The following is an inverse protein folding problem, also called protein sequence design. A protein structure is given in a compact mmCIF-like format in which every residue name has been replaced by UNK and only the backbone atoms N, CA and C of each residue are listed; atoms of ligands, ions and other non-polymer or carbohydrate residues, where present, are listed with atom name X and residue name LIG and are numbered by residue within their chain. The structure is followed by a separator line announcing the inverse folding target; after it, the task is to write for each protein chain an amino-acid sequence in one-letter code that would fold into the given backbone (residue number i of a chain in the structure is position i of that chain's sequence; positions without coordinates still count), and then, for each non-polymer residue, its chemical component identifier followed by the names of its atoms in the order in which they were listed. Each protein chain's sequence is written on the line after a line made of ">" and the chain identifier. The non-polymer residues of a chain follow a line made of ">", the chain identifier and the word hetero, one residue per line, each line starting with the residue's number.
data_IF_995973267258
#
_entry.id   IF_995973267258
#
_cell.length_a   1.000
_cell.length_b   1.000
_cell.length_c   1.000
_cell.angle_alpha   90.00
_cell.angle_beta   90.00
_cell.angle_gamma   90.00
#
_symmetry.space_group_name_H-M   'P 1'
#
loop_
_entity.id
_entity.type
_entity.pdbx_description
1 polymer ?
#
# COMPACT_ATOMS: atom_id res chain seq x y z
N UNK A 1 20.54 -22.67 2.18
CA UNK A 1 18.75 -22.51 2.27
C UNK A 1 19.01 -23.18 0.67
N UNK A 2 18.92 -24.17 -0.03
CA UNK A 2 18.65 -24.53 -1.35
C UNK A 2 17.35 -24.58 -1.57
N UNK A 3 16.61 -23.89 -2.38
CA UNK A 3 15.13 -23.56 -2.94
C UNK A 3 15.29 -25.29 -3.58
N UNK A 4 14.30 -25.90 -3.98
CA UNK A 4 14.17 -27.12 -4.36
C UNK A 4 14.19 -26.48 -5.89
N UNK A 5 15.41 -27.10 -7.09
CA UNK A 5 14.88 -27.04 -8.31
C UNK A 5 13.98 -27.25 -9.53
N UNK A 6 12.76 -28.27 -8.43
CA UNK A 6 11.33 -27.56 -9.18
C UNK A 6 10.62 -26.60 -9.42
N UNK A 7 11.11 -25.55 -8.75
CA UNK A 7 10.28 -24.13 -8.81
C UNK A 7 10.99 -23.55 -9.93
N UNK A 8 12.46 -23.42 -10.12
CA UNK A 8 12.68 -22.90 -11.05
C UNK A 8 12.73 -23.31 -12.46
N UNK A 9 11.92 -24.61 -12.42
CA UNK A 9 11.61 -25.46 -13.84
C UNK A 9 10.53 -24.82 -14.28
N UNK A 10 9.57 -24.37 -13.60
CA UNK A 10 8.10 -24.20 -13.50
C UNK A 10 7.93 -22.61 -14.19
N UNK A 11 8.72 -21.58 -13.31
CA UNK A 11 8.94 -20.67 -14.04
C UNK A 11 9.79 -20.51 -15.33
N UNK A 12 10.98 -21.14 -15.35
CA UNK A 12 10.89 -20.94 -16.94
C UNK A 12 10.50 -21.58 -17.82
N UNK A 13 9.33 -22.49 -17.99
CA UNK A 13 8.34 -22.86 -18.73
C UNK A 13 6.98 -22.20 -18.65
N UNK A 14 7.16 -21.26 -17.76
CA UNK A 14 5.71 -20.52 -17.82
C UNK A 14 6.20 -19.06 -18.58
N UNK A 15 7.53 -18.91 -18.57
CA UNK A 15 7.99 -17.59 -19.00
C UNK A 15 8.20 -17.91 -20.81
N UNK A 16 8.53 -19.19 -21.52
CA UNK A 16 8.52 -19.82 -22.63
C UNK A 16 7.69 -19.39 -23.14
N UNK A 17 6.16 -19.82 -22.33
CA UNK A 17 4.85 -20.03 -22.75
C UNK A 17 4.71 -18.41 -23.00
N UNK A 18 4.55 -17.89 -22.26
CA UNK A 18 4.39 -16.15 -22.50
C UNK A 18 5.08 -15.65 -23.44
N UNK A 19 6.22 -15.76 -23.90
CA UNK A 19 6.95 -15.38 -24.70
C UNK A 19 6.56 -15.52 -26.01
N UNK A 20 6.05 -17.12 -26.08
CA UNK A 20 5.33 -17.76 -27.56
C UNK A 20 3.81 -17.15 -27.81
N UNK A 21 3.48 -17.06 -26.82
CA UNK A 21 2.02 -15.94 -26.53
C UNK A 21 2.32 -14.48 -27.11
N UNK A 22 2.99 -13.92 -26.83
CA UNK A 22 3.40 -12.76 -27.40
C UNK A 22 3.95 -12.94 -28.90
N UNK A 23 4.71 -13.34 -29.19
CA UNK A 23 4.88 -14.09 -30.49
C UNK A 23 4.15 -14.21 -31.81
N UNK A 24 3.27 -15.05 -31.00
CA UNK A 24 2.00 -15.75 -31.58
C UNK A 24 1.05 -14.14 -32.07
N UNK A 25 1.02 -13.63 -31.02
CA UNK A 25 -0.06 -12.28 -31.01
C UNK A 25 0.44 -11.38 -31.61
N UNK A 26 1.77 -11.12 -31.72
CA UNK A 26 2.36 -9.97 -32.51
C UNK A 26 2.29 -10.61 -34.44
N UNK A 27 2.53 -11.82 -34.58
CA UNK A 27 2.50 -12.72 -35.76
C UNK A 27 0.77 -12.52 -36.64
N UNK A 28 -0.19 -12.38 -35.33
CA UNK A 28 -1.29 -12.40 -35.87
C UNK A 28 -1.69 -10.77 -36.48
N UNK A 29 -1.09 -9.55 -35.50
CA UNK A 29 -1.39 -8.36 -35.79
C UNK A 29 -0.42 -8.06 -37.19
N UNK A 30 0.21 -8.81 -37.51
CA UNK A 30 1.24 -8.14 -38.45
C UNK A 30 0.61 -9.12 -39.91
N UNK A 31 -0.47 -10.05 -39.49
CA UNK A 31 -1.32 -10.89 -40.66
C UNK A 31 -2.29 -9.94 -41.30
N UNK A 32 -3.13 -9.37 -40.22
CA UNK A 32 -3.61 -8.52 -40.42
C UNK A 32 -3.61 -7.18 -41.45
N UNK A 33 -2.23 -6.64 -41.35
CA UNK A 33 -1.58 -5.46 -42.08
C UNK A 33 -1.81 -5.89 -43.74
N UNK A 34 -1.88 -7.09 -44.36
CA UNK A 34 -1.21 -7.65 -45.30
C UNK A 34 -2.66 -7.66 -46.63
N UNK A 35 -3.24 -6.30 -46.97
CA UNK A 35 -4.30 -7.01 -48.27
C UNK A 35 -3.32 -7.19 -49.45
N UNK A 36 -4.17 -8.26 -49.57
CA UNK A 36 -3.60 -8.93 -51.19
C UNK A 36 -3.93 -7.84 -52.73
N UNK A 37 -2.97 -6.94 -52.88
CA UNK A 37 -2.84 -6.48 -53.98
C UNK A 37 -3.58 -7.08 -55.32
N UNK A 38 -4.48 -7.03 -55.95
CA UNK A 38 -4.74 -7.40 -56.97
C UNK A 38 -3.93 -6.48 -58.46
N UNK A 39 -3.47 -7.40 -59.27
CA UNK A 39 -2.99 -7.01 -60.75
C UNK A 39 -3.88 -6.03 -61.56
N UNK A 40 -3.50 -5.42 -62.94
CA UNK A 40 -4.02 -4.63 -63.16
C UNK A 40 -4.71 -4.79 -64.66
N UNK A 41 -5.56 -4.99 -64.51
CA UNK A 41 -6.34 -5.46 -65.88
C UNK A 41 -6.23 -4.23 -67.01
N UNK A 42 -6.49 -4.20 -67.72
CA UNK A 42 -5.81 -2.97 -69.17
C UNK A 42 -7.34 -2.17 -69.20
N UNK A 43 -8.44 -1.68 -68.26
CA UNK A 43 -9.20 -1.29 -67.81
C UNK A 43 -8.83 -0.36 -66.68
N UNK A 44 -8.16 1.28 -67.06
CA UNK A 44 -8.49 1.63 -65.60
C UNK A 44 -9.57 1.97 -64.68
N UNK A 45 -9.15 1.52 -63.40
CA UNK A 45 -10.35 1.17 -62.02
C UNK A 45 -11.01 2.35 -62.09
N UNK A 46 -11.85 2.32 -62.05
CA UNK A 46 -13.27 3.16 -61.68
C UNK A 46 -12.43 4.93 -60.76
N UNK A 47 -11.58 4.36 -59.68
CA UNK A 47 -11.28 4.81 -58.62
C UNK A 47 -10.37 6.04 -59.66
N UNK A 48 -9.24 5.43 -60.60
CA UNK A 48 -8.02 5.59 -61.26
C UNK A 48 -8.92 6.72 -62.57
N UNK A 49 -10.28 6.30 -63.19
CA UNK A 49 -10.64 7.20 -64.19
C UNK A 49 -10.98 8.22 -63.10
N UNK A 50 -11.59 8.64 -62.04
CA UNK A 50 -12.24 9.60 -61.32
C UNK A 50 -11.22 10.51 -60.89
N UNK A 51 -9.87 10.37 -60.74
CA UNK A 51 -8.72 10.53 -60.15
C UNK A 51 -8.37 11.67 -61.59
N UNK A 52 -8.18 10.75 -62.44
CA UNK A 52 -8.12 12.13 -63.96
C UNK A 52 -9.08 12.93 -64.27
N UNK A 53 -10.13 12.65 -64.42
CA UNK A 53 -11.21 13.24 -63.90
C UNK A 53 -11.27 15.04 -63.09
N UNK A 54 -11.07 14.42 -61.73
CA UNK A 54 -10.50 15.26 -60.80
C UNK A 54 -9.16 16.31 -61.21
N UNK A 55 -8.41 15.56 -61.52
CA UNK A 55 -6.82 16.20 -61.71
C UNK A 55 -7.26 17.10 -63.23
N UNK A 56 -7.53 17.16 -64.29
CA UNK A 56 -8.50 17.98 -65.15
C UNK A 56 -9.08 18.87 -65.18
N UNK A 57 -9.93 18.63 -63.68
CA UNK A 57 -11.05 19.62 -63.29
C UNK A 57 -10.14 20.96 -62.61
N UNK A 58 -9.05 20.51 -61.51
CA UNK A 58 -8.30 21.03 -61.01
C UNK A 58 -6.95 21.86 -61.55
N UNK A 59 -7.12 20.95 -62.47
CA UNK A 59 -5.58 21.80 -63.51
C UNK A 59 -6.56 22.84 -64.28
N UNK A 60 -7.82 22.69 -65.05
CA UNK A 60 -8.75 23.87 -65.77
C UNK A 60 -8.84 25.25 -64.51
N UNK A 61 -8.80 25.04 -63.36
CA UNK A 61 -9.32 26.00 -62.63
C UNK A 61 -10.45 27.00 -62.75
N UNK A 62 -11.20 26.15 -63.74
CA UNK A 62 -12.45 27.08 -63.86
C UNK A 62 -13.32 26.33 -64.11
N UNK A 63 -15.08 26.76 -63.40
CA UNK A 63 -16.42 26.31 -63.88
C UNK A 63 -16.43 25.56 -65.06
N UNK A 64 -17.25 24.71 -64.96
CA UNK A 64 -17.34 24.15 -66.12
C UNK A 64 -19.32 23.39 -66.47
N UNK A 65 -19.77 23.63 -67.13
CA UNK A 65 -21.02 23.11 -67.26
C UNK A 65 -21.03 21.92 -68.03
N UNK A 66 -22.13 21.09 -67.72
CA UNK A 66 -21.90 19.11 -67.39
C UNK A 66 -22.07 19.41 -69.48
N UNK A 67 -22.46 20.05 -70.26
CA UNK A 67 -22.01 19.83 -71.84
C UNK A 67 -20.74 20.11 -72.10
N UNK A 68 -19.89 20.78 -71.43
CA UNK A 68 -18.37 21.03 -71.19
C UNK A 68 -17.79 19.88 -70.94
N UNK A 69 -18.32 19.45 -69.62
CA UNK A 69 -17.75 18.13 -69.19
C UNK A 69 -17.77 16.94 -70.20
N UNK A 70 -19.01 16.63 -70.55
CA UNK A 70 -19.30 15.53 -71.68
C UNK A 70 -18.57 15.48 -72.73
N UNK A 71 -17.95 16.77 -73.48
CA UNK A 71 -16.96 16.50 -74.77
C UNK A 71 -15.61 16.80 -74.05
N UNK A 72 -15.28 17.27 -72.83
CA UNK A 72 -14.15 17.38 -72.61
C UNK A 72 -13.61 15.92 -72.11
N UNK A 73 -14.04 15.31 -71.06
CA UNK A 73 -13.95 14.29 -70.09
C UNK A 73 -13.71 12.90 -71.10
N UNK A 74 -14.55 12.45 -72.50
CA UNK A 74 -14.04 11.48 -72.95
C UNK A 74 -12.71 11.55 -73.32
N UNK A 75 -11.95 12.83 -73.88
CA UNK A 75 -11.01 12.68 -74.41
C UNK A 75 -9.57 12.66 -73.45
N UNK A 76 -10.03 13.07 -72.29
CA UNK A 76 -9.00 13.25 -71.24
C UNK A 76 -8.86 12.31 -70.07
N UNK A 77 -10.25 11.57 -69.69
CA UNK A 77 -10.08 10.14 -69.00
C UNK A 77 -10.71 9.15 -70.02
N UNK A 78 -10.66 8.94 -70.88
CA UNK A 78 -10.87 8.24 -72.29
C UNK A 78 -12.34 6.91 -71.37
N UNK A 79 -13.42 7.96 -71.45
CA UNK A 79 -14.76 7.09 -70.51
C UNK A 79 -15.96 7.62 -71.94
N UNK A 80 -16.37 6.86 -71.76
CA UNK A 80 -17.84 6.91 -72.66
C UNK A 80 -18.43 8.35 -72.09
N UNK A 81 -19.06 9.12 -73.36
CA UNK A 81 -19.82 10.15 -73.16
C UNK A 81 -21.28 9.83 -72.24
N UNK A 82 -21.51 8.61 -72.01
CA UNK A 82 -22.64 8.33 -71.78
C UNK A 82 -22.68 8.01 -69.95
N UNK A 83 -21.28 7.54 -69.71
CA UNK A 83 -20.70 7.58 -68.53
C UNK A 83 -20.30 8.89 -67.59
N UNK A 84 -20.39 9.79 -68.21
CA UNK A 84 -19.48 11.04 -67.60
C UNK A 84 -20.34 11.51 -66.53
N UNK A 85 -21.77 11.38 -66.23
CA UNK A 85 -22.66 11.90 -65.68
C UNK A 85 -22.83 10.99 -63.91
N UNK A 86 -22.53 9.67 -64.36
CA UNK A 86 -22.23 8.73 -63.23
C UNK A 86 -20.93 8.56 -62.47
N UNK A 87 -19.73 8.99 -63.21
CA UNK A 87 -18.89 9.54 -62.71
C UNK A 87 -18.67 10.80 -62.14
N UNK A 88 -19.70 12.10 -62.53
CA UNK A 88 -19.50 13.33 -61.91
C UNK A 88 -19.86 12.95 -60.71
N UNK A 89 -21.56 12.11 -60.90
CA UNK A 89 -21.80 12.30 -59.09
C UNK A 89 -21.28 10.62 -58.05
N UNK A 90 -20.81 10.20 -58.81
CA UNK A 90 -19.70 9.78 -57.72
C UNK A 90 -18.60 10.27 -57.32
N UNK A 91 -18.05 11.39 -57.76
CA UNK A 91 -17.61 12.26 -56.67
C UNK A 91 -18.26 13.49 -56.50
N UNK A 92 -19.02 13.85 -56.66
CA UNK A 92 -19.82 14.56 -55.96
C UNK A 92 -20.40 13.90 -54.24
N UNK A 93 -20.91 12.57 -54.68
CA UNK A 93 -21.17 11.52 -53.63
C UNK A 93 -19.37 11.31 -52.53
N UNK A 94 -18.45 11.92 -53.20
CA UNK A 94 -17.21 11.88 -52.51
C UNK A 94 -17.00 13.35 -52.19
N UNK A 95 -17.35 13.85 -52.25
CA UNK A 95 -17.33 15.57 -52.20
C UNK A 95 -15.80 15.98 -52.34
N UNK A 96 -15.66 15.81 -53.43
CA UNK A 96 -14.62 16.11 -54.34
C UNK A 96 -14.80 16.64 -55.54
N UNK A 97 -15.89 17.15 -55.41
CA UNK A 97 -16.32 18.00 -56.97
C UNK A 97 -17.32 19.30 -56.14
N UNK A 98 -17.69 20.36 -56.31
CA UNK A 98 -18.51 21.44 -56.03
C UNK A 98 -19.48 21.67 -56.67
N UNK A 99 -20.65 21.54 -56.60
CA UNK A 99 -21.78 21.69 -57.53
C UNK A 99 -22.95 23.43 -57.39
N UNK A 100 -22.64 23.92 -57.66
CA UNK A 100 -23.84 25.57 -57.91
C UNK A 100 -24.81 25.56 -58.78
N UNK A 101 -25.98 25.99 -57.65
CA UNK A 101 -26.78 26.61 -59.25
C UNK A 101 -26.63 27.75 -59.07
N UNK A 102 -26.54 28.24 -60.57
CA UNK A 102 -26.51 29.78 -61.15
C UNK A 102 -27.39 29.33 -62.15
N UNK A 103 -28.74 30.59 -61.63
CA UNK A 103 -29.87 30.82 -62.61
C UNK A 103 -30.32 29.18 -63.00
N UNK A 104 -30.56 28.90 -64.02
CA UNK A 104 -31.18 28.02 -64.70
C UNK A 104 -30.00 26.67 -65.10
N UNK A 105 -28.61 26.85 -64.56
CA UNK A 105 -27.75 25.81 -64.85
C UNK A 105 -27.06 25.34 -63.52
N UNK A 106 -26.34 24.22 -63.89
CA UNK A 106 -25.57 23.54 -63.13
C UNK A 106 -24.16 24.01 -63.00
N UNK A 107 -23.49 24.35 -62.25
CA UNK A 107 -21.85 24.74 -62.37
C UNK A 107 -20.96 23.81 -61.56
N UNK A 108 -19.95 22.84 -61.91
CA UNK A 108 -19.01 22.04 -61.40
C UNK A 108 -17.61 22.61 -61.00
N UNK A 109 -16.92 22.76 -59.88
CA UNK A 109 -15.68 22.71 -60.42
C UNK A 109 -15.30 22.21 -59.06
N UNK A 110 -13.39 21.95 -59.01
CA UNK A 110 -13.24 21.81 -57.83
C UNK A 110 -11.62 22.28 -57.85
N UNK A 111 -11.51 22.59 -56.77
CA UNK A 111 -9.95 23.52 -56.14
C UNK A 111 -9.77 21.99 -55.10
N UNK A 112 -8.16 21.90 -55.02
CA UNK A 112 -7.41 21.28 -54.85
C UNK A 112 -6.59 21.82 -53.05
N UNK A 113 -7.55 23.17 -52.89
CA UNK A 113 -7.11 23.87 -51.62
C UNK A 113 -8.19 23.38 -50.53
N UNK A 114 -9.58 22.93 -50.87
CA UNK A 114 -10.30 22.39 -49.63
C UNK A 114 -9.55 21.14 -49.00
N UNK A 115 -9.36 20.28 -49.78
CA UNK A 115 -8.81 18.47 -49.33
C UNK A 115 -7.37 19.14 -48.16
N UNK A 116 -6.59 20.03 -48.39
CA UNK A 116 -5.36 20.08 -48.03
C UNK A 116 -6.21 21.11 -46.57
N UNK A 117 -6.80 22.19 -46.72
CA UNK A 117 -7.49 22.90 -45.22
C UNK A 117 -7.67 21.78 -44.53
N UNK A 118 -9.06 21.12 -44.77
CA UNK A 118 -9.49 20.19 -44.19
C UNK A 118 -8.52 19.04 -43.59
N UNK A 119 -7.79 18.48 -44.18
CA UNK A 119 -6.63 17.39 -43.99
C UNK A 119 -5.98 18.29 -42.72
N UNK A 120 -5.83 19.04 -43.08
CA UNK A 120 -4.49 19.74 -41.64
C UNK A 120 -5.68 20.09 -40.47
N UNK A 121 -6.89 20.46 -40.53
CA UNK A 121 -8.03 20.63 -39.39
C UNK A 121 -8.17 19.48 -38.54
N UNK A 122 -7.87 18.38 -39.33
CA UNK A 122 -8.53 16.95 -38.87
C UNK A 122 -6.87 16.65 -38.30
N UNK A 123 -5.95 16.65 -38.40
CA UNK A 123 -4.68 16.79 -38.10
C UNK A 123 -4.21 17.62 -36.62
N UNK A 124 -4.54 19.27 -36.59
CA UNK A 124 -4.93 19.61 -35.62
C UNK A 124 -5.85 19.42 -34.40
N UNK A 125 -6.75 18.66 -35.32
CA UNK A 125 -7.92 18.32 -34.06
C UNK A 125 -7.65 17.04 -33.48
N UNK A 126 -6.75 15.86 -34.28
CA UNK A 126 -6.18 14.61 -34.08
C UNK A 126 -5.26 14.77 -33.17
N UNK A 127 -4.05 15.84 -32.82
CA UNK A 127 -2.81 16.15 -31.83
C UNK A 127 -3.64 17.16 -30.61
N UNK A 128 -4.27 17.62 -31.16
CA UNK A 128 -5.63 18.24 -29.24
C UNK A 128 -5.88 16.85 -29.10
N UNK A 129 -6.73 15.95 -29.36
CA UNK A 129 -7.22 14.83 -29.07
C UNK A 129 -6.31 14.53 -28.53
N UNK A 130 -5.06 14.23 -28.84
CA UNK A 130 -3.36 13.33 -28.47
C UNK A 130 -2.86 13.84 -27.16
N UNK A 131 -2.99 15.42 -27.02
CA UNK A 131 -2.47 16.04 -25.99
C UNK A 131 -3.58 15.87 -24.74
N UNK A 132 -4.85 16.09 -25.11
CA UNK A 132 -5.46 15.45 -23.63
C UNK A 132 -5.35 14.14 -23.03
N UNK A 133 -5.58 13.40 -24.07
CA UNK A 133 -5.18 11.75 -23.09
C UNK A 133 -3.95 11.49 -23.08
N UNK A 134 -2.46 12.14 -23.10
CA UNK A 134 -1.39 12.35 -22.58
C UNK A 134 -1.27 13.13 -21.23
N UNK A 135 -2.15 14.26 -21.03
CA UNK A 135 -2.42 14.91 -19.52
C UNK A 135 -3.25 14.34 -19.00
N UNK A 136 -4.70 13.33 -19.39
CA UNK A 136 -5.07 12.38 -18.52
C UNK A 136 -4.44 11.10 -18.07
N UNK A 137 -3.81 10.71 -19.05
CA UNK A 137 -2.39 9.82 -18.24
C UNK A 137 -1.69 9.92 -17.61
N UNK A 138 -0.85 11.17 -17.64
CA UNK A 138 -0.12 11.73 -16.77
C UNK A 138 -0.93 12.19 -15.13
N UNK A 139 -1.69 12.26 -15.73
CA UNK A 139 -2.69 12.34 -14.24
C UNK A 139 -3.09 10.97 -13.50
N UNK A 140 -3.03 10.35 -14.20
CA UNK A 140 -3.67 8.84 -13.87
C UNK A 140 -2.47 8.17 -13.34
N UNK A 141 -1.55 8.15 -13.92
CA UNK A 141 -0.12 7.58 -13.39
C UNK A 141 0.27 8.31 -12.05
N UNK A 142 -0.25 9.79 -12.25
CA UNK A 142 0.37 10.50 -10.84
C UNK A 142 -0.37 9.66 -9.42
N UNK A 143 -1.43 9.29 -9.62
CA UNK A 143 -2.77 9.19 -9.10
C UNK A 143 -2.37 7.69 -8.41
N UNK A 144 -2.18 6.71 -9.83
CA UNK A 144 -1.54 5.50 -9.37
C UNK A 144 -0.33 5.25 -8.41
N UNK A 145 0.30 6.13 -8.28
CA UNK A 145 1.55 6.50 -8.09
C UNK A 145 1.33 6.42 -6.32
N UNK A 146 0.53 7.86 -6.18
CA UNK A 146 0.28 8.59 -4.85
C UNK A 146 -0.56 7.47 -4.59
N UNK A 147 -1.28 6.60 -4.85
CA UNK A 147 -2.37 5.63 -3.76
C UNK A 147 -1.24 4.14 -3.43
N UNK A 148 -0.02 4.66 -4.45
CA UNK A 148 1.13 3.00 -4.42
C UNK A 148 1.49 3.33 -3.19
N UNK A 149 2.32 4.66 -2.85
CA UNK A 149 2.93 4.97 -1.89
C UNK A 149 2.13 5.14 -0.41
N UNK A 150 0.73 5.38 -0.65
CA UNK A 150 0.20 5.53 0.50
C UNK A 150 -0.30 4.26 0.79
N UNK A 151 -0.64 3.23 0.04
CA UNK A 151 -1.26 1.34 0.32
C UNK A 151 0.27 0.94 1.16
N UNK A 152 1.70 1.55 0.66
CA UNK A 152 3.02 0.98 1.09
C UNK A 152 3.17 1.50 2.01
N UNK A 153 2.73 2.60 2.50
CA UNK A 153 3.14 3.64 4.03
C UNK A 153 1.83 2.87 4.64
N UNK A 154 0.49 2.22 4.65
CA UNK A 154 -0.12 1.67 5.42
C UNK A 154 0.09 0.67 6.08
N UNK A 155 0.39 -0.33 5.28
CA UNK A 155 1.12 -1.56 5.16
C UNK A 155 2.42 -1.84 5.88
N UNK A 156 2.65 -0.72 5.97
CA UNK A 156 4.23 -0.85 6.75
C UNK A 156 3.93 -0.07 8.03
N UNK A 157 3.22 0.78 7.99
CA UNK A 157 2.64 1.26 9.42
C UNK A 157 1.73 0.00 10.23
N UNK A 158 0.57 -0.54 9.88
CA UNK A 158 0.21 -1.44 10.28
C UNK A 158 0.78 -3.00 10.64
N UNK A 159 2.26 -3.15 10.35
CA UNK A 159 3.07 -4.36 10.40
C UNK A 159 3.46 -4.07 11.35
N UNK A 160 4.08 -3.07 12.01
CA UNK A 160 4.85 -2.40 12.88
C UNK A 160 4.23 -1.91 14.22
N UNK A 161 2.61 -1.43 14.09
CA UNK A 161 2.06 -1.63 15.18
C UNK A 161 1.44 -3.29 15.67
N UNK A 162 1.30 -4.13 14.91
CA UNK A 162 0.82 -5.66 14.93
C UNK A 162 2.34 -5.95 15.76
N UNK A 163 3.30 -5.86 14.96
CA UNK A 163 4.90 -6.29 15.98
C UNK A 163 4.75 -5.78 17.60
N UNK A 164 5.01 -4.66 17.09
CA UNK A 164 4.65 -3.76 18.76
C UNK A 164 3.80 -4.36 19.64
N UNK A 165 2.14 -4.62 19.38
CA UNK A 165 1.30 -5.06 20.09
C UNK A 165 1.68 -6.68 19.95
N UNK A 166 2.19 -7.52 19.33
CA UNK A 166 2.41 -8.63 19.85
C UNK A 166 2.82 -8.56 20.80
N UNK A 167 4.72 -7.68 20.33
CA UNK A 167 5.65 -7.99 21.66
C UNK A 167 4.84 -7.32 23.12
N UNK A 168 4.30 -6.44 23.32
CA UNK A 168 3.48 -6.02 24.61
C UNK A 168 2.77 -7.59 25.50
N UNK A 169 1.91 -7.81 24.08
CA UNK A 169 1.07 -9.04 24.36
C UNK A 169 2.08 -10.44 25.00
N UNK A 170 3.05 -10.62 24.47
CA UNK A 170 3.97 -11.38 25.09
C UNK A 170 4.50 -11.11 26.70
N UNK A 171 5.07 -9.65 26.69
CA UNK A 171 5.33 -9.11 27.73
C UNK A 171 4.19 -9.20 28.80
N UNK A 172 3.25 -9.12 28.48
CA UNK A 172 1.74 -9.25 29.73
C UNK A 172 1.64 -10.20 30.09
N UNK A 173 2.06 -11.21 29.12
CA UNK A 173 1.69 -13.10 29.40
C UNK A 173 2.98 -13.62 30.31
N UNK A 174 3.78 -12.88 30.23
CA UNK A 174 5.22 -13.12 30.77
C UNK A 174 5.35 -12.41 32.26
N UNK A 175 4.18 -11.45 32.50
CA UNK A 175 3.97 -10.70 33.96
C UNK A 175 2.73 -11.48 34.23
N UNK A 176 1.79 -11.75 33.70
CA UNK A 176 0.74 -12.70 34.05
C UNK A 176 1.27 -14.39 34.75
N UNK A 177 1.91 -14.88 34.09
CA UNK A 177 2.80 -16.25 34.66
C UNK A 177 3.59 -16.10 35.59
N UNK A 178 3.91 -14.94 35.69
CA UNK A 178 5.33 -15.12 36.78
C UNK A 178 3.76 -14.71 38.56
N UNK A 179 3.15 -13.74 38.28
CA UNK A 179 2.16 -13.23 39.21
C UNK A 179 1.37 -14.67 39.64
N UNK A 180 0.52 -15.01 38.51
CA UNK A 180 -0.03 -16.52 38.83
C UNK A 180 1.08 -17.47 39.78
N UNK A 181 1.93 -17.57 39.74
CA UNK A 181 3.67 -18.28 40.07
C UNK A 181 3.51 -17.79 41.51
N UNK A 182 3.83 -16.79 41.69
CA UNK A 182 4.10 -16.19 43.39
C UNK A 182 2.91 -16.25 43.83
N UNK A 183 1.40 -15.79 42.81
CA UNK A 183 0.09 -16.66 43.76
C UNK A 183 -0.01 -18.17 44.14
N UNK A 184 0.24 -18.71 43.37
CA UNK A 184 0.25 -19.88 43.90
C UNK A 184 1.13 -20.27 44.89
N UNK A 185 2.47 -20.08 44.55
CA UNK A 185 3.42 -19.91 45.91
C UNK A 185 2.15 -19.51 47.51
N UNK A 186 1.85 -18.28 46.95
CA UNK A 186 1.34 -17.79 48.67
C UNK A 186 -0.13 -18.51 48.58
N UNK A 187 -0.46 -19.28 48.01
CA UNK A 187 -2.08 -19.83 48.61
C UNK A 187 -1.29 -21.70 48.52
N UNK A 188 -0.34 -21.95 48.10
CA UNK A 188 -0.37 -23.69 48.70
C UNK A 188 1.20 -23.38 49.54
N UNK A 189 1.45 -22.49 49.90
CA UNK A 189 2.57 -22.19 51.39
C UNK A 189 1.13 -22.43 52.42
N UNK A 190 1.86 -23.52 53.21
CA UNK A 190 0.38 -23.23 54.59
C UNK A 190 0.81 -21.91 55.23
N UNK A 191 0.20 -20.81 54.92
CA UNK A 191 0.75 -19.21 55.55
C UNK A 191 -0.50 -19.88 56.76
N UNK A 192 -1.21 -20.27 56.91
CA UNK A 192 -2.40 -20.48 58.04
C UNK A 192 -1.22 -21.11 58.98
N UNK A 193 -0.79 -22.78 59.19
CA UNK A 193 -0.22 -23.28 59.59
C UNK A 193 1.03 -22.71 59.94
N UNK A 194 2.16 -22.27 58.88
CA UNK A 194 2.86 -20.64 59.64
C UNK A 194 3.04 -19.91 60.79
N UNK A 195 1.82 -19.19 60.23
CA UNK A 195 1.35 -17.49 60.87
C UNK A 195 1.26 -18.47 62.69
N UNK A 196 0.19 -19.47 62.44
CA UNK A 196 -0.21 -20.07 64.09
C UNK A 196 1.07 -20.43 64.40
N UNK A 197 1.88 -21.06 64.09
CA UNK A 197 3.30 -21.99 64.74
C UNK A 197 4.48 -20.30 65.31
N UNK A 198 4.14 -19.74 64.09
CA UNK A 198 4.83 -18.26 64.46
C UNK A 198 4.40 -17.47 65.93
N UNK A 199 3.18 -17.75 65.82
CA UNK A 199 2.15 -17.03 66.94
C UNK A 199 2.33 -17.61 68.18
N UNK A 200 2.07 -18.97 67.98
CA UNK A 200 2.61 -20.05 69.34
C UNK A 200 4.17 -19.63 69.84
N UNK A 201 4.89 -19.64 68.96
CA UNK A 201 6.30 -19.37 69.57
C UNK A 201 6.83 -18.17 69.94
N UNK A 202 6.22 -17.26 69.23
CA UNK A 202 6.26 -15.84 69.92
C UNK A 202 4.99 -15.59 71.57
N UNK A 203 4.30 -16.51 71.65
CA UNK A 203 3.36 -16.45 72.68
C UNK A 203 4.15 -17.23 74.05
N UNK A 204 4.99 -18.55 73.35
CA UNK A 204 6.24 -19.08 74.52
C UNK A 204 7.03 -18.53 74.99
N UNK A 205 7.90 -17.71 73.55
CA UNK A 205 9.00 -16.73 74.27
C UNK A 205 8.50 -15.68 75.32
N UNK A 206 7.56 -14.76 75.06
CA UNK A 206 6.94 -14.05 76.16
C UNK A 206 6.76 -14.34 77.29
N UNK A 207 6.09 -15.58 77.43
CA UNK A 207 5.90 -16.39 78.78
C UNK A 207 6.82 -16.76 79.58
N UNK A 208 8.00 -17.28 78.98
CA UNK A 208 9.55 -17.30 79.23
C UNK A 208 10.15 -16.14 79.73
N UNK A 209 9.90 -15.88 79.09
CA UNK A 209 11.04 -14.20 79.21
C UNK A 209 10.40 -13.53 80.27
N UNK A 210 8.97 -13.08 80.64
CA UNK A 210 8.00 -13.05 81.76
C UNK A 210 8.77 -13.82 82.95
N UNK A 211 8.38 -15.05 82.44
CA UNK A 211 9.02 -15.99 83.83
C UNK A 211 10.46 -15.51 84.03
N UNK A 212 11.11 -15.50 83.48
CA UNK A 212 12.91 -15.08 83.94
C UNK A 212 12.73 -13.83 84.02
N UNK A 213 12.02 -12.82 84.14
CA UNK A 213 11.97 -11.41 84.10
C UNK A 213 11.67 -11.69 86.10
N UNK A 214 10.10 -12.16 85.68
CA UNK A 214 9.76 -12.52 87.54
C UNK A 214 10.90 -13.38 88.72
N UNK A 215 12.00 -14.27 88.04
CA UNK A 215 12.76 -14.65 88.72
C UNK A 215 14.22 -13.74 89.03
N UNK A 216 14.09 -12.96 88.22
CA UNK A 216 15.40 -12.17 88.32
C UNK A 216 14.48 -11.06 89.36
N UNK A 217 13.61 -10.44 89.48
CA UNK A 217 12.94 -9.85 90.98
C UNK A 217 12.84 -10.48 92.12
N UNK A 218 12.78 -11.52 91.52
CA UNK A 218 12.39 -12.66 92.95
C UNK A 218 14.58 -12.76 93.83
N UNK A 219 14.95 -12.71 92.75
CA UNK A 219 16.49 -12.70 93.35
C UNK A 219 16.59 -11.92 93.41
N UNK A 220 16.78 -10.63 93.10
CA UNK A 220 17.13 -9.08 93.69
C UNK A 220 16.62 -8.46 94.99
N UNK A 221 15.18 -8.92 95.28
CA UNK A 221 14.64 -8.87 96.44
C UNK A 221 15.17 -9.68 97.55
N UNK A 222 15.84 -10.80 97.08
CA UNK A 222 16.49 -12.07 98.20
C UNK A 222 18.00 -11.49 98.46
N UNK A 223 18.43 -10.93 97.29
CA UNK A 223 20.10 -10.19 97.49
C UNK A 223 19.98 -9.00 98.23
N UNK A 224 18.72 -8.25 97.86
CA UNK A 224 18.59 -7.27 98.84
C UNK A 224 18.50 -7.30 100.46
N UNK A 225 17.51 -8.69 100.93
CA UNK A 225 17.34 -9.12 102.47
C UNK A 225 18.97 -9.49 102.95
N UNK A 226 19.91 -9.91 102.12
CA UNK A 226 20.64 -10.35 102.21
C UNK A 226 22.13 -9.56 102.87
N UNK A 227 21.73 -8.22 101.80
CA UNK A 227 22.85 -7.63 102.21
C UNK A 227 22.47 -6.56 103.42
N UNK A 228 21.14 -7.04 104.19
CA UNK A 228 21.06 -6.01 105.31
C UNK A 228 19.99 -4.91 104.99
N UNK A 229 20.01 -4.09 103.61
CA UNK A 229 19.56 -3.33 103.48
C UNK A 229 20.49 -2.39 102.82
N UNK A 230 21.77 -2.92 102.90
CA UNK A 230 22.90 -2.19 102.36
C UNK A 230 22.53 -1.70 100.74
N UNK A 231 22.56 -0.73 100.29
CA UNK A 231 21.61 -0.32 99.11
C UNK A 231 22.96 -0.18 98.42
N UNK A 232 24.32 0.08 98.87
CA UNK A 232 25.64 0.07 97.86
C UNK A 232 26.10 -1.39 97.51
N UNK A 233 25.33 -2.50 98.83
CA UNK A 233 26.23 -3.44 98.08
C UNK A 233 25.69 -4.21 96.75
N UNK A 234 24.08 -4.20 97.41
CA UNK A 234 23.14 -4.37 95.72
C UNK A 234 23.50 -3.43 94.61
N UNK A 235 24.08 -2.17 94.89
CA UNK A 235 23.99 -1.73 93.32
C UNK A 235 25.03 -2.10 92.85
N UNK A 236 26.25 -2.43 94.08
CA UNK A 236 27.85 -2.66 93.13
C UNK A 236 27.54 -4.51 92.99
N UNK A 237 26.57 -5.19 93.15
CA UNK A 237 26.20 -6.54 92.58
C UNK A 237 25.16 -5.94 90.93
N UNK A 238 24.54 -5.45 91.36
CA UNK A 238 23.57 -5.18 89.98
C UNK A 238 24.41 -4.75 88.79
N UNK A 239 25.45 -3.90 89.10
CA UNK A 239 26.34 -3.33 88.59
C UNK A 239 27.31 -4.16 87.54
N UNK A 240 27.74 -5.77 88.50
CA UNK A 240 28.60 -6.19 88.20
C UNK A 240 28.02 -7.42 86.74
N UNK A 241 26.48 -7.68 87.41
CA UNK A 241 25.67 -8.93 86.74
C UNK A 241 25.13 -8.28 85.76
N UNK A 242 24.62 -7.09 85.19
CA UNK A 242 24.11 -6.22 83.96
C UNK A 242 24.92 -5.35 83.64
N UNK A 243 26.14 -5.39 83.78
CA UNK A 243 27.10 -4.22 83.03
C UNK A 243 26.84 -2.89 82.92
N UNK A 244 26.98 -2.36 81.57
CA UNK A 244 27.32 -1.41 80.56
C UNK A 244 25.78 -1.23 80.18
N UNK A 245 24.60 -1.93 80.67
CA UNK A 245 23.03 -2.10 80.59
C UNK A 245 22.18 -1.02 81.94
N UNK A 246 22.94 -1.53 82.93
CA UNK A 246 22.73 -0.98 83.98
C UNK A 246 23.04 0.76 84.59
N UNK A 247 22.13 1.42 85.07
CA UNK A 247 21.92 2.65 85.06
C UNK A 247 21.55 3.06 86.62
N UNK A 248 22.94 3.30 87.29
CA UNK A 248 22.78 3.60 88.74
C UNK A 248 21.20 4.33 88.76
N UNK A 249 19.88 3.97 90.00
CA UNK A 249 19.30 4.83 90.05
C UNK A 249 18.40 4.70 89.42
N UNK A 250 18.02 4.26 87.46
CA UNK A 250 17.09 4.09 86.89
C UNK A 250 16.75 2.98 86.12
N UNK A 251 17.67 1.80 86.95
CA UNK A 251 17.88 0.15 86.76
C UNK A 251 18.16 0.03 85.45
N UNK A 252 17.95 -1.21 85.00
CA UNK A 252 18.39 -1.18 83.53
C UNK A 252 18.05 -0.66 81.87
N UNK A 253 18.63 -0.05 81.33
CA UNK A 253 18.30 1.17 80.08
C UNK A 253 17.36 0.51 79.35
N UNK A 254 16.30 0.72 79.50
CA UNK A 254 15.16 0.25 78.82
C UNK A 254 15.22 0.27 77.17
N UNK A 255 15.05 -0.95 76.41
CA UNK A 255 15.18 -1.16 75.21
C UNK A 255 14.02 -0.15 74.09
N UNK A 256 14.45 1.18 74.39
CA UNK A 256 13.19 1.89 73.72
C UNK A 256 13.59 1.54 72.11
N UNK A 257 12.59 0.67 71.41
CA UNK A 257 11.96 0.83 70.25
C UNK A 257 11.03 -0.88 70.49
#
# INVERSE_FOLDING_TARGET
>A
MLYPASIQLRLLSLLTLLRWHFAFCSAIVDSRSREPSKAPSKSLPPAAKQQLILSYLRASRTCHTIKDLEKCLPSVASINGMQVKDYIQALIDDDKIHVEKIGSGNWYWAWAGGEKKEREKLKASLVKEAEKVDKVIAELEARKQGALNEIGTVDRHEQREREELAARKEELEAELAKLRAEEERFVHGDKAAVMEKKEMDVTRWKAEAELWTDNIYILEEYLGKLAGGDREVVESVKRECYGDEYVDGEGLRELQD
#
